data_IF_075167587295
#
_entry.id   IF_075167587295
#
_cell.length_a   1.000
_cell.length_b   1.000
_cell.length_c   1.000
_cell.angle_alpha   90.00
_cell.angle_beta   90.00
_cell.angle_gamma   90.00
#
_symmetry.space_group_name_H-M   'P 1'
#
loop_
_entity.id
_entity.type
_entity.pdbx_description
1 polymer ?
#
# COMPACT_ATOMS: atom_id res chain seq x y z
N UNK A 1 19.84 17.85 13.51
CA UNK A 1 20.07 16.79 12.62
C UNK A 1 18.68 16.53 11.84
N UNK A 2 18.98 16.27 10.93
CA UNK A 2 17.66 15.17 10.29
C UNK A 2 17.56 13.67 10.66
N UNK A 3 16.75 13.30 11.14
CA UNK A 3 16.51 11.99 11.78
C UNK A 3 17.03 11.28 11.01
N UNK A 4 17.64 9.82 11.78
CA UNK A 4 18.99 9.06 11.62
C UNK A 4 18.12 8.01 10.34
N UNK A 5 18.08 7.83 8.83
CA UNK A 5 17.56 7.15 8.08
C UNK A 5 17.20 5.73 9.20
N UNK A 6 16.53 4.68 8.74
CA UNK A 6 16.29 3.54 8.96
C UNK A 6 16.64 2.40 8.46
N UNK A 7 17.62 1.67 9.70
CA UNK A 7 18.84 0.94 8.97
C UNK A 7 18.03 -0.04 8.01
N UNK A 8 17.02 -0.73 7.89
CA UNK A 8 16.57 -1.84 7.12
C UNK A 8 16.00 -1.05 5.66
N UNK A 9 15.98 -0.04 5.40
CA UNK A 9 15.43 0.92 4.28
C UNK A 9 16.53 0.76 3.23
N UNK A 10 17.41 0.42 3.24
CA UNK A 10 18.47 0.48 1.78
C UNK A 10 17.98 -1.06 1.33
N UNK A 11 18.22 -2.25 2.39
CA UNK A 11 18.13 -3.29 1.90
C UNK A 11 16.52 -4.00 1.35
N UNK A 12 15.61 -3.06 2.38
CA UNK A 12 14.34 -3.01 1.94
C UNK A 12 14.11 -2.60 -0.12
N UNK A 13 14.93 -1.43 -0.44
CA UNK A 13 14.81 -1.07 -1.48
C UNK A 13 15.67 -2.08 -2.82
N UNK A 14 17.06 -2.41 -2.30
CA UNK A 14 17.45 -3.31 -2.65
C UNK A 14 16.24 -4.62 -3.58
N UNK A 15 15.73 -5.48 -2.04
CA UNK A 15 14.89 -5.81 -2.82
C UNK A 15 13.34 -5.82 -3.72
N UNK A 16 12.99 -4.81 -3.21
CA UNK A 16 11.92 -3.95 -4.13
C UNK A 16 12.25 -3.68 -5.70
N UNK A 17 13.90 -3.19 -5.82
CA UNK A 17 14.28 -3.21 -7.16
C UNK A 17 14.77 -4.27 -8.05
N UNK A 18 15.08 -5.37 -7.12
CA UNK A 18 16.21 -6.70 -7.55
C UNK A 18 14.89 -7.49 -8.35
N UNK A 19 13.25 -7.41 -7.93
CA UNK A 19 12.53 -8.58 -8.76
C UNK A 19 11.28 -7.04 -9.08
N UNK A 20 11.61 -6.93 -10.46
CA UNK A 20 10.66 -5.66 -11.33
C UNK A 20 9.19 -6.38 -11.15
N UNK A 21 8.84 -7.71 -11.11
CA UNK A 21 7.49 -8.32 -11.09
C UNK A 21 6.59 -8.60 -9.88
N UNK A 22 6.88 -8.44 -8.75
CA UNK A 22 6.02 -8.25 -7.32
C UNK A 22 6.52 -7.05 -6.65
N UNK A 23 5.33 -6.17 -7.11
CA UNK A 23 5.42 -5.11 -5.64
C UNK A 23 4.04 -5.72 -5.38
N UNK A 24 3.74 -6.79 -4.95
CA UNK A 24 2.64 -7.00 -4.10
C UNK A 24 3.24 -7.79 -2.88
N UNK A 25 2.34 -7.10 -1.47
CA UNK A 25 2.57 -7.49 -0.12
C UNK A 25 1.38 -8.04 0.40
N UNK A 26 1.41 -8.87 1.66
CA UNK A 26 -0.09 -9.29 1.94
C UNK A 26 0.21 -8.00 3.55
N UNK A 27 -0.77 -7.48 3.42
CA UNK A 27 -1.53 -6.35 4.28
C UNK A 27 -2.62 -7.33 5.65
N UNK A 28 -1.94 -6.94 6.49
CA UNK A 28 -2.88 -7.98 7.55
C UNK A 28 -3.30 -6.54 8.52
N UNK A 29 -4.82 -6.67 8.87
CA UNK A 29 -5.47 -6.13 10.11
C UNK A 29 -6.24 -7.00 10.91
N UNK A 30 -6.79 -6.44 12.43
CA UNK A 30 -7.72 -7.29 12.40
C UNK A 30 -9.36 -6.51 12.51
N UNK A 31 -10.15 -7.22 12.13
CA UNK A 31 -11.67 -6.39 12.05
C UNK A 31 -12.62 -6.72 13.45
N UNK A 32 -13.51 -6.72 13.92
CA UNK A 32 -14.40 -6.70 15.15
C UNK A 32 -15.71 -7.62 14.54
N UNK A 33 -15.70 -8.63 14.79
CA UNK A 33 -16.70 -9.47 14.54
C UNK A 33 -18.21 -8.49 14.80
N UNK A 34 -19.61 -8.40 13.71
CA UNK A 34 -20.56 -7.30 13.74
C UNK A 34 -21.90 -7.89 15.28
N UNK A 35 -21.64 -9.13 15.06
CA UNK A 35 -22.11 -9.55 16.11
C UNK A 35 -21.58 -10.01 17.36
N UNK A 36 -20.53 -10.88 17.48
CA UNK A 36 -20.15 -11.37 18.33
C UNK A 36 -19.03 -10.37 19.21
N UNK A 37 -19.02 -9.33 18.49
CA UNK A 37 -17.64 -8.41 19.28
C UNK A 37 -16.05 -8.93 19.11
N UNK A 38 -16.17 -9.89 18.37
CA UNK A 38 -14.39 -10.62 18.64
C UNK A 38 -13.60 -10.59 18.02
N UNK A 39 -13.28 -9.81 17.80
CA UNK A 39 -11.47 -9.63 17.03
C UNK A 39 -11.50 -10.85 15.96
N UNK A 40 -11.07 -10.81 14.37
CA UNK A 40 -11.24 -11.47 13.83
C UNK A 40 -10.09 -11.00 12.44
N UNK A 41 -8.94 -12.05 12.67
CA UNK A 41 -8.29 -11.12 11.59
C UNK A 41 -8.14 -11.29 10.24
N UNK A 42 -7.56 -10.47 9.56
CA UNK A 42 -8.00 -10.07 7.78
C UNK A 42 -6.54 -9.83 6.99
N UNK A 43 -6.26 -10.67 6.10
CA UNK A 43 -4.97 -10.95 5.11
C UNK A 43 -5.28 -10.50 3.88
N UNK A 44 -4.71 -9.18 3.02
CA UNK A 44 -4.99 -9.53 1.48
C UNK A 44 -4.19 -9.07 0.97
N UNK A 45 -3.96 -9.49 -0.25
CA UNK A 45 -2.84 -8.93 -0.99
C UNK A 45 -2.45 -7.38 -1.70
N UNK A 46 -1.69 -6.89 -1.50
CA UNK A 46 -2.01 -4.76 -1.60
C UNK A 46 -0.77 -4.57 -2.39
N UNK A 47 -0.87 -3.59 -3.64
CA UNK A 47 0.56 -3.30 -4.21
C UNK A 47 0.85 -2.41 -3.32
N UNK A 48 2.22 -2.33 -3.12
CA UNK A 48 3.48 -1.40 -2.75
C UNK A 48 3.31 0.11 -3.82
N UNK A 49 2.95 1.23 -3.62
CA UNK A 49 3.34 2.25 -4.25
C UNK A 49 4.41 2.70 -4.22
N UNK A 50 5.41 2.68 -3.50
CA UNK A 50 6.19 3.75 -3.14
C UNK A 50 6.54 4.02 -1.52
N UNK A 51 7.77 4.80 -1.37
CA UNK A 51 7.37 5.41 0.27
C UNK A 51 6.92 6.90 0.36
N UNK A 52 5.97 7.39 0.90
CA UNK A 52 5.39 8.74 0.86
C UNK A 52 6.77 9.81 1.70
N UNK A 53 6.55 10.99 0.71
CA UNK A 53 5.29 11.38 -0.37
C UNK A 53 5.58 10.99 -2.08
N UNK A 54 6.81 10.24 -2.28
CA UNK A 54 7.31 9.66 -3.41
C UNK A 54 6.69 8.49 -3.97
N UNK A 55 5.42 8.77 -4.39
CA UNK A 55 5.32 7.46 -4.70
C UNK A 55 5.38 6.80 -6.31
N UNK A 56 5.33 5.51 -6.44
CA UNK A 56 5.55 5.38 -7.84
C UNK A 56 4.58 5.01 -8.66
N UNK A 57 4.23 5.73 -9.43
CA UNK A 57 2.97 6.62 -10.36
C UNK A 57 3.54 5.41 -11.47
N UNK A 58 2.50 5.30 -12.20
CA UNK A 58 1.95 4.58 -13.49
C UNK A 58 1.96 6.40 -14.56
N UNK A 59 2.63 5.88 -15.84
CA UNK A 59 3.29 6.39 -16.80
C UNK A 59 1.87 7.61 -16.89
N UNK A 60 1.18 7.25 -17.04
CA UNK A 60 -0.75 7.89 -17.34
C UNK A 60 -0.88 8.73 -16.54
N UNK A 61 -0.60 8.16 -15.08
CA UNK A 61 -0.94 9.45 -14.34
C UNK A 61 0.22 9.98 -13.88
N UNK A 62 0.93 10.17 -14.51
CA UNK A 62 2.16 11.36 -14.46
C UNK A 62 1.76 12.10 -15.46
N UNK A 63 1.55 11.84 -16.93
CA UNK A 63 1.16 12.86 -17.76
C UNK A 63 -0.08 13.65 -17.16
N UNK A 64 -1.21 12.82 -16.52
CA UNK A 64 -2.24 13.45 -16.17
C UNK A 64 -2.10 14.42 -15.04
N UNK A 65 -0.97 14.37 -14.31
CA UNK A 65 -0.55 15.45 -13.26
C UNK A 65 0.25 16.52 -13.71
N UNK A 66 0.66 16.68 -15.00
CA UNK A 66 1.70 17.27 -15.80
C UNK A 66 0.37 17.87 -16.45
N UNK A 67 -0.60 18.09 -17.26
CA UNK A 67 -1.20 17.85 -17.88
C UNK A 67 -2.74 19.01 -17.30
N UNK A 68 -2.74 18.42 -16.64
CA UNK A 68 -3.58 19.19 -14.96
C UNK A 68 -3.28 20.55 -14.59
N UNK A 69 -1.10 20.04 -14.35
CA UNK A 69 -0.88 21.37 -14.00
C UNK A 69 -0.94 21.44 -12.05
N UNK A 70 -0.77 19.75 -11.72
CA UNK A 70 -0.47 19.91 -10.55
C UNK A 70 0.63 19.57 -10.56
N UNK A 71 1.71 19.01 -10.98
CA UNK A 71 2.90 18.55 -10.83
C UNK A 71 3.39 17.08 -9.59
N UNK A 72 4.41 17.47 -9.65
CA UNK A 72 4.77 16.08 -8.53
C UNK A 72 5.26 16.99 -7.31
N UNK A 73 5.39 16.30 -6.11
CA UNK A 73 5.74 16.70 -4.98
C UNK A 73 7.22 16.98 -5.10
N UNK A 74 8.04 18.00 -4.98
CA UNK A 74 9.60 18.19 -4.85
C UNK A 74 10.51 17.53 -4.03
N UNK A 75 11.44 16.64 -4.79
CA UNK A 75 12.43 16.01 -4.34
C UNK A 75 12.86 16.37 -2.79
N UNK A 76 12.35 17.16 -1.99
CA UNK A 76 13.00 17.62 -0.29
C UNK A 76 12.32 17.27 0.37
N UNK A 77 11.70 16.22 0.04
CA UNK A 77 10.63 15.34 0.98
C UNK A 77 11.26 13.73 0.63
N UNK A 78 11.61 13.23 1.90
CA UNK A 78 12.04 11.83 2.16
C UNK A 78 11.46 10.85 3.41
N UNK A 79 10.79 9.91 3.45
CA UNK A 79 10.54 9.35 4.64
C UNK A 79 10.99 7.50 4.23
N UNK A 80 10.56 6.69 5.26
CA UNK A 80 10.39 5.82 5.32
C UNK A 80 8.88 4.87 5.41
N UNK A 81 7.87 5.91 5.09
CA UNK A 81 6.71 5.27 5.20
C UNK A 81 5.87 4.61 4.11
N UNK A 82 5.62 3.50 3.85
CA UNK A 82 4.88 2.55 2.84
C UNK A 82 3.48 3.53 2.66
N UNK A 83 3.36 3.27 1.38
CA UNK A 83 2.49 3.62 0.77
C UNK A 83 1.80 2.91 -0.30
N UNK A 84 0.48 2.48 -0.17
CA UNK A 84 -0.71 1.94 -0.73
C UNK A 84 -1.62 2.54 -0.93
N UNK A 85 -2.33 1.69 -2.00
CA UNK A 85 -3.82 2.36 -2.76
C UNK A 85 -4.87 1.52 -2.78
N UNK A 86 -5.89 2.04 -2.34
CA UNK A 86 -7.28 1.19 -1.67
C UNK A 86 -7.82 2.17 -2.15
N UNK A 87 -9.62 1.34 -2.34
CA UNK A 87 -10.75 1.94 -2.43
C UNK A 87 -11.49 1.84 -0.86
N UNK A 88 -12.08 2.74 -0.60
CA UNK A 88 -12.76 3.35 0.92
C UNK A 88 -13.81 2.45 1.35
N UNK A 89 -14.41 1.73 0.50
CA UNK A 89 -15.21 0.54 0.22
C UNK A 89 -14.76 -0.45 0.45
N UNK A 90 -13.80 -0.99 0.57
CA UNK A 90 -13.28 -2.64 0.46
C UNK A 90 -12.87 -2.82 1.86
N UNK A 91 -14.38 -3.95 2.28
CA UNK A 91 -13.82 -5.44 3.09
C UNK A 91 -13.13 -6.37 3.14
N UNK A 92 -13.41 -6.67 1.81
CA UNK A 92 -12.22 -7.59 0.92
C UNK A 92 -12.16 -7.95 -0.32
N UNK A 93 -10.82 -8.17 -0.86
CA UNK A 93 -10.38 -7.67 -2.26
C UNK A 93 -10.73 -9.22 -2.69
N UNK A 94 -11.99 -10.16 -3.26
CA UNK A 94 -11.92 -11.04 -4.28
C UNK A 94 -12.25 -10.46 -5.52
N UNK A 95 -11.30 -11.29 -6.66
CA UNK A 95 -11.43 -10.59 -8.39
C UNK A 95 -10.36 -9.95 -8.63
N UNK A 96 -9.04 -9.63 -8.32
CA UNK A 96 -8.36 -8.57 -8.97
C UNK A 96 -8.39 -8.60 -10.55
N UNK A 97 -8.86 -7.03 -11.23
CA UNK A 97 -7.59 -6.72 -12.74
C UNK A 97 -7.18 -5.77 -12.27
N UNK A 98 -6.03 -5.14 -12.93
CA UNK A 98 -5.90 -3.85 -13.05
C UNK A 98 -6.23 -2.81 -12.42
N UNK A 99 -5.25 -1.84 -11.55
CA UNK A 99 -5.56 -0.17 -11.05
C UNK A 99 -5.91 0.54 -11.82
N UNK A 100 -6.59 0.30 -13.28
CA UNK A 100 -6.95 1.78 -13.88
C UNK A 100 -8.16 1.75 -14.03
N UNK A 101 -9.30 1.05 -13.51
CA UNK A 101 -10.70 1.43 -13.14
C UNK A 101 -11.53 1.13 -12.81
N UNK A 102 -10.84 0.23 -11.50
CA UNK A 102 -11.48 0.07 -10.54
C UNK A 102 -12.39 0.78 -9.45
N UNK A 103 -12.04 1.73 -9.44
CA UNK A 103 -12.98 3.15 -8.07
C UNK A 103 -14.50 3.27 -8.51
N UNK A 104 -14.56 3.08 -9.90
CA UNK A 104 -15.97 3.51 -10.63
C UNK A 104 -16.87 1.48 -10.70
N UNK A 105 -16.44 0.82 -10.25
CA UNK A 105 -17.05 0.05 -10.18
C UNK A 105 -18.30 -0.25 -8.64
N UNK A 106 -19.54 -1.47 -8.63
CA UNK A 106 -19.92 -1.13 -7.85
C UNK A 106 -19.83 -1.83 -6.51
N UNK A 107 -20.08 -1.79 -5.36
CA UNK A 107 -18.98 -2.08 -4.33
C UNK A 107 -18.84 -3.76 -4.31
N UNK A 108 -17.67 -3.82 -3.72
CA UNK A 108 -17.38 -5.05 -3.61
C UNK A 108 -17.79 -6.03 -2.71
N UNK A 109 -17.90 -6.87 -3.03
CA UNK A 109 -18.82 -7.88 -2.51
C UNK A 109 -20.30 -8.21 -3.09
N UNK A 110 -20.98 -6.83 -3.20
CA UNK A 110 -22.18 -6.77 -4.32
C UNK A 110 -22.40 -7.92 -4.86
N UNK A 111 -24.12 -8.69 -4.89
CA UNK A 111 -24.36 -9.37 -5.73
C UNK A 111 -23.97 -9.09 -7.29
N UNK A 112 -23.76 -9.79 -7.98
CA UNK A 112 -23.97 -9.54 -9.55
C UNK A 112 -25.35 -9.29 -10.39
N UNK A 113 -26.09 -10.11 -9.60
CA UNK A 113 -27.66 -9.52 -9.80
C UNK A 113 -28.36 -8.25 -9.65
N UNK A 114 -27.72 -7.84 -8.30
CA UNK A 114 -28.28 -6.50 -7.96
C UNK A 114 -27.78 -5.25 -8.59
N UNK A 115 -28.84 -4.62 -8.84
CA UNK A 115 -28.58 -3.25 -9.22
C UNK A 115 -27.90 -2.08 -7.98
N UNK A 116 -26.87 -1.81 -8.92
CA UNK A 116 -25.82 -0.94 -7.60
C UNK A 116 -26.61 0.35 -7.44
N UNK A 117 -28.09 0.98 -7.85
CA UNK A 117 -28.12 1.91 -7.57
C UNK A 117 -28.11 3.27 -7.99
N UNK A 118 -26.92 3.21 -7.95
CA UNK A 118 -26.16 4.16 -9.03
C UNK A 118 -25.65 3.72 -10.31
N UNK A 119 -25.91 4.56 -11.50
CA UNK A 119 -25.73 4.42 -12.80
C UNK A 119 -24.53 4.17 -13.07
N UNK A 120 -23.42 5.25 -12.47
CA UNK A 120 -22.24 5.87 -12.55
C UNK A 120 -21.42 4.43 -12.47
N UNK A 121 -21.77 3.76 -11.40
CA UNK A 121 -20.94 2.47 -10.76
C UNK A 121 -21.07 1.11 -12.13
N UNK A 122 -19.95 0.71 -12.46
CA UNK A 122 -20.46 0.01 -14.02
C UNK A 122 -18.87 -0.67 -14.06
N UNK A 123 -18.79 -2.19 -14.58
CA UNK A 123 -17.75 -3.07 -14.54
C UNK A 123 -17.31 -2.57 -16.22
N UNK A 124 -15.51 -2.64 -16.30
CA UNK A 124 -14.92 -1.65 -17.59
C UNK A 124 -15.07 -0.35 -17.62
N UNK A 125 -15.24 0.25 -16.69
CA UNK A 125 -15.27 1.79 -17.21
C UNK A 125 -14.19 1.86 -16.99
N UNK A 126 -13.90 3.17 -17.98
CA UNK A 126 -12.21 3.54 -17.97
C UNK A 126 -11.92 5.55 -17.15
N UNK A 127 -11.22 5.73 -16.35
CA UNK A 127 -10.99 6.66 -15.93
C UNK A 127 -9.96 7.36 -16.64
N UNK A 128 -10.65 8.66 -17.11
CA UNK A 128 -9.77 9.05 -18.24
C UNK A 128 -9.06 10.41 -17.85
N UNK A 129 -9.37 10.64 -16.42
CA UNK A 129 -8.45 11.63 -16.06
C UNK A 129 -8.78 11.99 -14.01
N UNK A 130 -7.90 12.64 -13.60
CA UNK A 130 -7.60 12.55 -11.98
C UNK A 130 -8.73 13.13 -11.41
N UNK A 131 -9.93 13.82 -12.33
CA UNK A 131 -11.13 14.84 -12.02
C UNK A 131 -12.24 14.03 -11.73
N UNK A 132 -12.15 12.85 -11.56
CA UNK A 132 -13.13 11.68 -11.88
C UNK A 132 -13.47 11.51 -10.34
N UNK A 133 -15.31 12.38 -10.23
CA UNK A 133 -15.64 12.39 -9.21
C UNK A 133 -16.21 11.06 -8.30
N UNK A 134 -16.51 10.35 -8.80
CA UNK A 134 -16.76 9.20 -8.57
C UNK A 134 -15.64 7.96 -8.07
N UNK A 135 -14.62 8.51 -8.72
CA UNK A 135 -12.92 7.55 -8.47
C UNK A 135 -12.37 8.08 -7.41
N UNK A 136 -12.52 9.68 -7.32
CA UNK A 136 -12.12 10.47 -6.24
C UNK A 136 -12.59 10.23 -5.27
N UNK A 137 -13.83 9.94 -4.90
CA UNK A 137 -14.63 9.84 -3.57
C UNK A 137 -14.24 8.57 -3.81
N UNK A 138 -13.82 7.42 -3.92
CA UNK A 138 -13.48 5.76 -3.52
C UNK A 138 -12.05 5.64 -3.41
N UNK A 139 -11.11 6.72 -4.01
CA UNK A 139 -9.49 6.50 -4.11
C UNK A 139 -9.45 6.91 -2.89
N UNK A 140 -8.37 5.98 -2.06
CA UNK A 140 -7.83 6.31 -0.83
C UNK A 140 -5.94 5.86 -1.43
N UNK A 141 -5.39 6.58 -0.22
CA UNK A 141 -4.21 6.38 0.09
C UNK A 141 -4.15 5.82 1.60
N UNK A 142 -3.37 4.94 1.50
CA UNK A 142 -2.58 4.67 2.67
C UNK A 142 -1.63 4.82 3.35
N UNK A 143 -0.79 5.28 4.06
CA UNK A 143 0.76 5.16 4.36
C UNK A 143 0.34 4.75 5.52
N UNK A 144 1.81 4.00 5.63
CA UNK A 144 1.63 3.04 7.10
C UNK A 144 3.73 3.50 7.65
N UNK A 145 3.94 3.97 8.92
CA UNK A 145 4.52 4.44 9.40
C UNK A 145 5.24 3.13 10.23
N UNK A 146 5.99 2.43 10.04
CA UNK A 146 6.56 1.29 10.25
C UNK A 146 7.10 1.57 12.16
N UNK A 147 6.65 0.97 12.51
CA UNK A 147 7.45 0.76 14.25
C UNK A 147 8.35 -0.03 14.71
N UNK A 148 8.51 -1.77 13.94
CA UNK A 148 8.72 -2.47 13.94
C UNK A 148 8.96 -2.96 12.90
N UNK A 149 10.19 -3.23 12.21
CA UNK A 149 10.31 -4.47 11.28
C UNK A 149 11.42 -5.45 11.39
N UNK A 150 11.04 -6.41 10.77
CA UNK A 150 11.56 -7.91 11.18
C UNK A 150 11.95 -8.55 9.36
N UNK A 151 13.55 -8.88 9.52
CA UNK A 151 13.62 -9.86 8.50
C UNK A 151 14.61 -10.73 8.56
N UNK A 152 13.73 -12.29 8.26
CA UNK A 152 14.37 -13.35 8.20
C UNK A 152 15.32 -13.41 6.47
N UNK A 153 16.34 -13.76 7.00
CA UNK A 153 17.51 -13.88 5.85
C UNK A 153 17.89 -15.65 6.02
N UNK A 154 17.37 -16.32 5.10
CA UNK A 154 17.46 -17.62 4.75
C UNK A 154 18.47 -18.16 3.19
N UNK A 155 19.18 -17.29 2.93
CA UNK A 155 20.51 -17.48 1.60
C UNK A 155 21.09 -18.25 2.03
N UNK A 156 21.30 -18.46 3.00
CA UNK A 156 22.64 -19.50 4.00
C UNK A 156 21.81 -20.50 5.13
N UNK A 157 21.41 -21.69 4.51
CA UNK A 157 20.76 -22.87 5.08
C UNK A 157 21.19 -23.34 6.38
N UNK A 158 22.44 -22.59 6.70
CA UNK A 158 23.47 -23.55 7.84
C UNK A 158 23.68 -22.31 9.11
N UNK A 159 23.49 -20.97 8.57
CA UNK A 159 23.37 -19.81 9.32
C UNK A 159 22.07 -18.55 9.20
N UNK A 160 21.17 -19.02 9.45
CA UNK A 160 19.72 -18.30 8.92
C UNK A 160 20.00 -17.09 10.27
N UNK A 161 19.30 -15.76 9.46
CA UNK A 161 19.84 -14.74 10.33
C UNK A 161 18.90 -14.27 10.23
N UNK A 162 18.06 -13.87 11.39
CA UNK A 162 16.78 -13.17 12.19
C UNK A 162 17.35 -11.78 12.49
N UNK A 163 16.70 -10.47 12.11
CA UNK A 163 16.82 -9.32 12.58
C UNK A 163 16.17 -8.96 12.81
N UNK A 164 15.44 -8.10 14.16
CA UNK A 164 13.95 -6.71 14.32
C UNK A 164 15.26 -5.27 14.80
N UNK A 165 14.48 -4.48 14.22
CA UNK A 165 14.52 -3.55 13.81
C UNK A 165 13.08 -2.98 14.78
N UNK A 166 13.38 -2.05 15.81
CA UNK A 166 11.99 -1.41 16.75
C UNK A 166 12.48 0.18 16.81
N UNK A 167 11.64 0.86 16.47
CA UNK A 167 11.86 2.44 16.46
C UNK A 167 10.99 2.81 18.12
N UNK A 168 12.49 3.51 18.01
CA UNK A 168 12.68 4.53 19.18
C UNK A 168 12.55 5.64 19.54
N UNK A 169 12.25 6.67 20.32
CA UNK A 169 11.55 8.02 20.47
C UNK A 169 11.07 8.77 19.46
N UNK A 170 9.66 8.32 19.34
CA UNK A 170 8.78 8.56 18.32
C UNK A 170 9.46 8.60 16.68
N UNK A 171 10.21 7.54 16.94
CA UNK A 171 10.83 7.01 15.60
C UNK A 171 12.22 7.83 14.98
N UNK A 172 13.03 8.54 15.85
CA UNK A 172 14.20 9.90 15.25
C UNK A 172 14.99 7.98 15.57
N UNK A 173 14.73 7.09 16.42
CA UNK A 173 16.25 6.45 16.38
C UNK A 173 15.76 4.93 16.01
N UNK A 174 16.49 3.84 15.91
CA UNK A 174 16.23 2.11 15.73
C UNK A 174 17.33 1.48 16.53
N UNK A 175 16.54 0.51 17.47
CA UNK A 175 17.09 -0.63 18.10
C UNK A 175 17.28 -1.70 17.54
N UNK A 176 18.43 -2.32 17.27
CA UNK A 176 18.24 -3.74 16.17
C UNK A 176 19.07 -4.82 16.84
N UNK A 177 18.41 -5.94 17.03
CA UNK A 177 18.18 -6.98 17.85
C UNK A 177 18.62 -8.45 16.41
N UNK A 178 19.28 -8.94 17.44
CA UNK A 178 19.52 -10.06 16.40
C UNK A 178 18.83 -11.33 16.78
N UNK A 179 17.94 -12.29 16.60
CA UNK A 179 16.96 -13.34 16.86
C UNK A 179 17.32 -14.41 16.63
N UNK A 180 17.09 -15.51 16.91
CA UNK A 180 16.83 -17.19 16.81
C UNK A 180 15.83 -16.70 15.43
N UNK A 181 15.95 -17.79 14.40
CA UNK A 181 15.53 -18.07 13.35
C UNK A 181 14.26 -18.34 13.63
#
# INVERSE_FOLDING_TARGET
MPPKPAPYLPLLSSHLTSSPTSTSISLTTLSTHPITRTPQPRSRTVEFRGFFPTLNLHSSAVQSLKDQHIGLNPDIYESEMIALTTDKRMEKVQEMESSGGTFKNPPPGTLRSQDPGNPELKLGQKVEDLKDKVARENFRVVVIRPEEVERLDVNDPSNPIRTRWTAVRDGEEWEEVDLWP
#
